data_IF_185025985183
#
_entry.id   IF_185025985183
#
_cell.length_a   1.000
_cell.length_b   1.000
_cell.length_c   1.000
_cell.angle_alpha   90.00
_cell.angle_beta   90.00
_cell.angle_gamma   90.00
#
_symmetry.space_group_name_H-M   'P 1'
#
loop_
_entity.id
_entity.type
_entity.pdbx_description
1 polymer ?
#
# COMPACT_ATOMS: atom_id res chain seq x y z
N UNK A 1 -22.31 20.46 15.20
CA UNK A 1 -22.52 18.88 15.13
C UNK A 1 -23.33 18.48 14.40
N UNK A 2 -22.71 17.80 13.43
CA UNK A 2 -24.17 17.37 12.60
C UNK A 2 -24.34 15.72 13.34
N UNK A 3 -25.98 15.51 12.85
CA UNK A 3 -26.71 14.23 13.02
C UNK A 3 -25.50 12.63 12.95
N UNK A 4 -24.65 12.88 11.85
CA UNK A 4 -24.00 11.86 11.16
C UNK A 4 -22.88 11.82 12.57
N UNK A 5 -22.42 12.75 12.69
CA UNK A 5 -20.92 13.19 13.90
C UNK A 5 -21.61 12.38 15.40
N UNK A 6 -22.85 12.49 15.20
CA UNK A 6 -23.86 12.20 16.94
C UNK A 6 -23.94 10.50 16.89
N UNK A 7 -24.24 9.93 15.50
CA UNK A 7 -24.69 8.84 15.17
C UNK A 7 -24.02 7.55 15.42
N UNK A 8 -22.54 7.80 14.62
CA UNK A 8 -21.12 7.73 14.69
C UNK A 8 -20.33 7.79 15.83
N UNK A 9 -20.59 8.63 16.84
CA UNK A 9 -19.68 8.55 17.87
C UNK A 9 -21.03 7.63 18.75
N UNK A 10 -22.24 7.65 18.99
CA UNK A 10 -22.99 6.31 19.81
C UNK A 10 -22.60 5.23 19.17
N UNK A 11 -22.37 4.70 17.91
CA UNK A 11 -22.00 3.31 17.33
C UNK A 11 -20.75 2.70 17.43
N UNK A 12 -19.90 4.04 17.93
CA UNK A 12 -18.30 3.61 18.46
C UNK A 12 -18.27 3.47 19.68
N UNK A 13 -19.19 3.91 20.80
CA UNK A 13 -19.19 4.15 21.64
C UNK A 13 -19.58 2.27 22.51
N UNK A 14 -20.95 1.93 21.45
CA UNK A 14 -20.82 0.64 21.64
C UNK A 14 -20.41 -0.47 21.31
N UNK A 15 -19.53 -0.50 20.39
CA UNK A 15 -18.40 -1.39 19.70
C UNK A 15 -17.66 -1.19 21.10
N UNK A 16 -16.91 -0.17 21.26
CA UNK A 16 -16.26 -0.57 22.74
C UNK A 16 -16.73 -1.12 23.76
N UNK A 17 -18.00 -0.35 24.14
CA UNK A 17 -18.47 -1.07 25.30
C UNK A 17 -19.00 -2.47 25.34
N UNK A 18 -18.83 -3.60 23.83
CA UNK A 18 -18.79 -4.74 23.25
C UNK A 18 -17.59 -5.45 23.28
N UNK A 19 -16.24 -4.32 23.49
CA UNK A 19 -15.31 -4.98 23.06
C UNK A 19 -14.76 -5.08 21.57
N UNK A 20 -15.35 -4.75 20.40
CA UNK A 20 -15.25 -4.57 19.01
C UNK A 20 -14.39 -3.63 18.62
N UNK A 21 -13.96 -3.01 19.45
CA UNK A 21 -13.59 -1.42 18.74
C UNK A 21 -12.18 -1.83 18.62
N UNK A 22 -11.72 -1.57 16.88
CA UNK A 22 -10.17 -1.62 16.65
C UNK A 22 -9.23 -0.65 16.91
N UNK A 23 -8.24 -0.16 16.90
CA UNK A 23 -7.45 0.81 16.72
C UNK A 23 -6.08 0.16 15.70
N UNK A 24 -6.26 1.42 15.24
CA UNK A 24 -4.92 0.79 14.03
C UNK A 24 -3.64 1.15 15.02
N UNK A 25 -2.42 0.32 14.27
CA UNK A 25 -1.37 0.14 15.21
C UNK A 25 -0.49 1.33 14.47
N UNK A 26 0.29 2.25 14.73
CA UNK A 26 0.92 3.45 14.22
C UNK A 26 2.69 2.99 14.37
N UNK A 27 3.06 2.57 12.87
CA UNK A 27 4.47 2.13 12.44
C UNK A 27 4.93 3.49 12.23
N UNK A 28 6.56 3.36 12.56
CA UNK A 28 7.20 4.57 12.63
C UNK A 28 8.78 4.53 11.99
N UNK A 29 8.76 2.88 11.67
CA UNK A 29 9.59 2.76 10.84
C UNK A 29 9.05 1.75 9.47
N UNK A 30 9.75 1.49 8.51
CA UNK A 30 8.97 0.26 7.33
C UNK A 30 8.67 -1.32 8.23
N UNK A 31 7.60 -1.32 7.54
CA UNK A 31 7.17 -3.05 8.01
C UNK A 31 8.18 -4.19 7.94
N UNK A 32 9.06 -4.33 8.26
CA UNK A 32 10.04 -4.94 8.11
C UNK A 32 10.13 -5.98 9.47
N UNK A 33 10.74 -7.59 9.55
CA UNK A 33 10.85 -9.07 10.86
C UNK A 33 10.96 -7.86 12.03
N UNK A 34 11.73 -6.50 12.01
CA UNK A 34 11.77 -5.71 13.75
C UNK A 34 11.28 -4.42 12.58
N UNK A 35 10.45 -3.92 13.29
CA UNK A 35 9.25 -2.70 13.33
C UNK A 35 9.66 -1.88 14.87
N UNK A 36 9.43 -0.70 14.99
CA UNK A 36 8.94 0.30 16.03
C UNK A 36 7.33 0.59 15.72
N UNK A 37 6.78 0.15 17.00
CA UNK A 37 5.03 0.68 17.22
C UNK A 37 5.43 1.40 18.04
N UNK A 38 4.88 2.99 18.31
CA UNK A 38 4.57 3.69 19.48
C UNK A 38 5.77 3.70 20.31
N UNK A 39 6.91 3.58 19.32
CA UNK A 39 8.20 3.38 20.07
C UNK A 39 8.85 2.71 20.75
N UNK A 40 7.94 1.62 20.47
CA UNK A 40 8.94 0.21 21.05
C UNK A 40 9.14 -0.89 20.20
N UNK A 41 10.23 -1.06 20.01
CA UNK A 41 10.71 -2.52 19.04
C UNK A 41 9.54 -4.14 19.00
N UNK A 42 9.09 -4.02 18.06
CA UNK A 42 7.88 -5.25 17.82
C UNK A 42 8.82 -6.34 16.71
N UNK A 43 8.65 -7.47 16.79
CA UNK A 43 9.08 -8.47 15.76
C UNK A 43 7.62 -8.92 15.11
N UNK A 44 7.59 -8.75 13.93
CA UNK A 44 5.70 -8.42 13.40
C UNK A 44 5.81 -9.80 12.20
N UNK A 45 5.18 -10.54 13.24
CA UNK A 45 4.23 -11.86 12.42
C UNK A 45 3.34 -11.96 11.43
N UNK A 46 2.77 -10.57 11.90
CA UNK A 46 1.18 -10.44 10.82
C UNK A 46 1.54 -10.09 9.55
N UNK A 47 2.41 -9.69 8.90
CA UNK A 47 2.74 -9.04 7.93
C UNK A 47 2.52 -9.76 7.04
N UNK A 48 2.17 -9.30 5.69
CA UNK A 48 1.68 -10.09 4.45
C UNK A 48 2.88 -9.72 3.48
N UNK A 49 3.87 -9.54 3.96
CA UNK A 49 5.73 -8.96 3.23
C UNK A 49 6.56 -10.49 3.42
N UNK A 50 5.65 -11.33 2.50
CA UNK A 50 6.66 -12.20 2.99
C UNK A 50 8.13 -12.97 2.27
N UNK A 51 7.84 -11.92 1.16
CA UNK A 51 9.26 -11.74 0.62
C UNK A 51 10.38 -11.07 0.81
N UNK A 52 9.79 -9.99 1.73
CA UNK A 52 10.54 -8.39 2.19
C UNK A 52 10.74 -7.63 1.17
N UNK A 53 9.94 -7.99 -0.01
CA UNK A 53 9.65 -7.30 -1.11
C UNK A 53 9.75 -5.20 -1.12
N UNK A 54 8.65 -5.17 0.29
CA UNK A 54 8.13 -3.99 1.11
C UNK A 54 9.80 -2.83 0.85
N UNK A 55 10.67 -3.50 1.64
CA UNK A 55 11.72 -2.83 2.16
C UNK A 55 12.58 -2.76 1.23
N UNK A 56 12.95 -3.64 0.47
CA UNK A 56 13.92 -4.24 -0.29
C UNK A 56 14.16 -2.73 -1.22
N UNK A 57 16.09 -2.90 -1.41
CA UNK A 57 16.70 -1.87 -2.03
C UNK A 57 16.22 -1.67 -3.67
N UNK A 58 16.40 -2.74 -4.15
CA UNK A 58 16.00 -2.70 -5.58
C UNK A 58 14.73 -2.21 -5.79
N UNK A 59 13.80 -2.47 -4.84
CA UNK A 59 12.20 -2.47 -5.56
C UNK A 59 11.90 -0.66 -5.03
N UNK A 60 12.99 -0.50 -3.98
CA UNK A 60 12.51 1.07 -3.69
C UNK A 60 13.47 2.21 -4.52
N UNK A 61 14.95 1.45 -4.93
CA UNK A 61 15.50 2.24 -5.71
C UNK A 61 14.83 2.07 -7.40
N UNK A 62 14.49 1.46 -7.99
CA UNK A 62 13.54 1.49 -9.17
C UNK A 62 12.17 2.38 -8.90
N UNK A 63 11.99 2.53 -7.74
CA UNK A 63 10.19 3.30 -7.84
C UNK A 63 10.98 4.98 -7.76
N UNK A 64 12.08 5.11 -6.92
CA UNK A 64 12.00 6.33 -6.96
C UNK A 64 13.14 6.62 -8.37
N UNK A 65 13.81 6.11 -9.25
CA UNK A 65 13.54 6.30 -10.48
C UNK A 65 12.63 6.61 -11.56
N UNK A 66 11.97 6.19 -11.07
CA UNK A 66 10.30 5.88 -11.67
C UNK A 66 9.82 7.28 -11.43
N UNK A 67 9.10 7.47 -10.36
CA UNK A 67 8.56 9.03 -9.44
C UNK A 67 9.99 9.90 -10.08
N UNK A 68 11.05 9.85 -10.04
CA UNK A 68 11.50 11.28 -10.83
C UNK A 68 11.51 11.38 -12.16
N UNK A 69 11.32 10.05 -13.06
CA UNK A 69 10.94 10.66 -14.13
C UNK A 69 9.55 10.11 -14.97
N UNK A 70 8.83 9.92 -14.17
CA UNK A 70 6.79 10.15 -14.52
C UNK A 70 6.47 11.23 -13.33
N UNK A 71 7.15 11.37 -12.30
CA UNK A 71 6.43 11.95 -11.09
C UNK A 71 4.87 10.79 -10.13
N UNK A 72 4.44 11.07 -9.56
CA UNK A 72 3.72 10.66 -8.65
C UNK A 72 2.52 9.90 -9.13
N UNK A 73 1.92 10.36 -10.25
CA UNK A 73 1.06 9.18 -10.66
C UNK A 73 0.79 9.48 -12.26
N UNK A 74 -0.71 9.20 -12.50
CA UNK A 74 -1.00 9.29 -13.99
C UNK A 74 -1.79 10.68 -14.45
N UNK A 75 -1.45 11.41 -15.31
CA UNK A 75 -2.13 13.03 -15.33
C UNK A 75 -3.54 12.55 -16.20
N UNK A 76 -4.25 11.55 -16.42
CA UNK A 76 -5.13 10.68 -17.25
C UNK A 76 -5.34 9.00 -17.04
N UNK A 77 -6.49 8.51 -17.88
CA UNK A 77 -6.64 7.49 -17.93
C UNK A 77 -5.82 6.78 -19.11
N UNK A 78 -5.60 5.24 -18.98
CA UNK A 78 -4.15 4.66 -20.15
C UNK A 78 -4.61 5.22 -21.42
N UNK A 79 -6.36 4.48 -21.41
CA UNK A 79 -6.72 4.90 -23.47
C UNK A 79 -6.29 6.36 -24.17
N UNK A 80 -6.14 7.36 -22.83
CA UNK A 80 -5.80 8.89 -23.44
C UNK A 80 -4.57 9.38 -23.32
N UNK A 81 -3.77 9.80 -22.18
CA UNK A 81 -2.93 10.70 -22.03
C UNK A 81 -1.66 9.76 -20.79
N UNK A 82 -2.78 8.92 -20.06
CA UNK A 82 -2.44 8.25 -18.98
C UNK A 82 -0.93 6.89 -19.18
N UNK A 83 -0.85 6.63 -19.92
CA UNK A 83 -0.19 5.77 -20.64
C UNK A 83 1.29 5.69 -20.73
N UNK A 84 2.44 5.59 -19.90
CA UNK A 84 3.97 5.98 -19.67
C UNK A 84 4.58 4.38 -20.06
N UNK A 85 5.60 4.74 -20.38
CA UNK A 85 6.41 3.21 -20.85
C UNK A 85 6.57 2.38 -19.48
N UNK A 86 6.51 2.51 -18.20
CA UNK A 86 6.76 1.84 -17.59
C UNK A 86 5.58 1.04 -17.22
N UNK A 87 4.20 1.56 -17.88
CA UNK A 87 2.69 0.52 -17.86
C UNK A 87 3.16 -0.48 -18.63
N UNK A 88 3.64 -0.08 -19.59
CA UNK A 88 3.99 -0.87 -21.01
C UNK A 88 5.02 -1.81 -20.50
N UNK A 89 6.38 -1.64 -19.66
CA UNK A 89 6.61 -2.35 -19.30
C UNK A 89 6.26 -3.67 -18.55
N UNK A 90 5.47 -3.06 -17.13
CA UNK A 90 5.13 -3.35 -16.54
C UNK A 90 3.72 -5.03 -16.97
N UNK A 91 3.23 -4.78 -17.62
CA UNK A 91 2.26 -5.41 -18.56
C UNK A 91 3.09 -6.52 -19.03
N UNK A 92 4.06 -6.11 -20.35
CA UNK A 92 5.08 -7.30 -20.19
C UNK A 92 5.78 -8.30 -19.33
N UNK A 93 6.21 -7.89 -18.38
CA UNK A 93 6.94 -8.58 -17.01
C UNK A 93 5.98 -9.32 -16.72
N UNK A 94 4.86 -8.50 -16.63
CA UNK A 94 4.04 -9.51 -15.73
C UNK A 94 3.24 -11.12 -16.76
N UNK A 95 3.33 -10.59 -17.91
CA UNK A 95 3.30 -11.51 -18.62
C UNK A 95 3.95 -12.88 -19.11
N UNK A 96 5.24 -12.28 -18.82
CA UNK A 96 6.21 -13.10 -18.96
C UNK A 96 6.45 -13.73 -17.60
N UNK A 97 5.83 -13.63 -16.11
CA UNK A 97 6.03 -14.17 -15.25
C UNK A 97 4.92 -15.06 -15.02
N UNK A 98 3.49 -14.48 -15.03
CA UNK A 98 2.52 -15.93 -15.79
C UNK A 98 2.71 -16.51 -16.59
N UNK A 99 3.47 -16.38 -17.63
CA UNK A 99 3.42 -17.46 -18.58
C UNK A 99 1.86 -16.92 -19.85
N UNK A 100 2.41 -15.81 -19.87
CA UNK A 100 0.91 -15.21 -21.44
C UNK A 100 1.91 -14.67 -22.46
N UNK A 101 1.45 -14.71 -23.18
CA UNK A 101 1.75 -13.83 -24.46
C UNK A 101 1.80 -12.34 -24.89
N UNK A 102 0.54 -11.51 -23.76
CA UNK A 102 0.47 -10.47 -23.51
C UNK A 102 -0.24 -10.22 -22.01
N UNK A 103 -0.36 -8.96 -21.62
CA UNK A 103 -1.36 -8.25 -20.77
C UNK A 103 -1.53 -7.19 -20.84
N UNK A 104 -3.11 -7.45 -20.61
CA UNK A 104 -3.28 -5.68 -21.01
C UNK A 104 -4.64 -5.69 -19.60
N UNK A 105 -4.57 -4.16 -19.27
CA UNK A 105 -5.48 -3.91 -18.58
C UNK A 105 -6.73 -3.10 -19.07
#
# INVERSE_FOLDING_TARGET
MSWLDESARLQLADWRAAGLARSPSTFSTGQNPVCMIDGREYVLFSSSNYLGLAGNPHVTEAATEALERYGAGSGGSRLTTGSTAAHVQVARDVARLVGYEDARD
#
